data_IF_382095197387
#
_entry.id   IF_382095197387
#
_cell.length_a   1.000
_cell.length_b   1.000
_cell.length_c   1.000
_cell.angle_alpha   90.00
_cell.angle_beta   90.00
_cell.angle_gamma   90.00
#
_symmetry.space_group_name_H-M   'P 1'
#
loop_
_entity.id
_entity.type
_entity.pdbx_description
1 polymer ?
#
# COMPACT_ATOMS: atom_id res chain seq x y z
N UNK A 1 19.28 -33.73 -44.34
CA UNK A 1 19.08 -33.11 -43.71
C UNK A 1 18.22 -31.86 -43.41
N UNK A 2 17.29 -32.32 -43.96
CA UNK A 2 16.18 -30.95 -44.33
C UNK A 2 15.63 -29.69 -43.12
N UNK A 3 16.23 -28.47 -43.22
CA UNK A 3 15.43 -27.77 -42.57
C UNK A 3 14.36 -27.33 -42.35
N UNK A 4 13.39 -27.92 -41.55
CA UNK A 4 12.60 -27.63 -40.97
C UNK A 4 12.18 -25.61 -40.91
N UNK A 5 11.31 -25.05 -42.04
CA UNK A 5 10.96 -24.00 -41.70
C UNK A 5 10.47 -23.22 -40.02
N UNK A 6 10.93 -22.26 -39.74
CA UNK A 6 10.01 -21.75 -38.55
C UNK A 6 8.34 -21.59 -38.84
N UNK A 7 7.79 -21.94 -37.63
CA UNK A 7 6.23 -21.15 -37.38
C UNK A 7 6.11 -20.09 -37.94
N UNK A 8 4.96 -19.50 -38.69
CA UNK A 8 4.72 -18.53 -39.17
C UNK A 8 4.33 -17.51 -37.54
N UNK A 9 4.43 -16.56 -37.47
CA UNK A 9 4.49 -15.17 -35.96
C UNK A 9 2.84 -15.90 -35.97
N UNK A 10 2.50 -16.16 -34.87
CA UNK A 10 1.07 -16.13 -34.30
C UNK A 10 0.66 -14.61 -34.22
N UNK A 11 -0.24 -14.80 -35.66
CA UNK A 11 -1.54 -13.64 -36.02
C UNK A 11 -2.59 -13.31 -35.14
N UNK A 12 -2.56 -13.96 -33.70
CA UNK A 12 -2.79 -12.95 -32.51
C UNK A 12 -2.46 -11.84 -32.19
N UNK A 13 -2.86 -10.86 -33.07
CA UNK A 13 -2.69 -9.29 -33.12
C UNK A 13 -2.97 -8.94 -31.77
N UNK A 14 -3.48 -8.80 -30.85
CA UNK A 14 -4.00 -7.88 -29.90
C UNK A 14 -4.86 -7.19 -30.44
N UNK A 15 -6.00 -7.14 -30.64
CA UNK A 15 -6.72 -5.61 -30.84
C UNK A 15 -7.20 -5.36 -29.72
N UNK A 16 -6.20 -4.47 -28.91
CA UNK A 16 -6.75 -3.29 -28.30
C UNK A 16 -7.26 -2.70 -28.79
N UNK A 17 -8.35 -2.27 -28.32
CA UNK A 17 -9.68 -1.97 -28.64
C UNK A 17 -9.25 -0.56 -28.27
N UNK A 18 -8.68 0.55 -29.73
CA UNK A 18 -8.22 2.01 -29.00
C UNK A 18 -9.13 2.27 -28.35
N UNK A 19 -9.13 2.81 -27.73
CA UNK A 19 -10.12 3.70 -26.85
C UNK A 19 -10.08 4.82 -27.63
N UNK A 20 -11.63 5.63 -27.96
CA UNK A 20 -11.75 6.96 -28.50
C UNK A 20 -10.98 7.65 -27.89
N UNK A 21 -10.27 8.92 -28.53
CA UNK A 21 -9.56 9.58 -27.61
C UNK A 21 -10.16 10.99 -26.43
N UNK A 22 -10.83 10.46 -26.29
CA UNK A 22 -11.82 11.36 -25.34
C UNK A 22 -12.43 10.68 -24.00
N UNK A 23 -12.70 9.10 -24.51
CA UNK A 23 -12.80 8.42 -23.41
C UNK A 23 -12.91 8.55 -22.12
N UNK A 24 -13.13 9.38 -20.94
CA UNK A 24 -12.82 8.85 -19.49
C UNK A 24 -12.26 8.29 -18.88
N UNK A 25 -10.95 8.14 -19.07
CA UNK A 25 -10.21 6.83 -17.91
C UNK A 25 -10.40 5.97 -17.11
N UNK A 26 -10.75 4.54 -17.25
CA UNK A 26 -11.85 4.16 -16.40
C UNK A 26 -11.31 3.44 -15.18
N UNK A 27 -11.38 3.57 -13.67
CA UNK A 27 -10.71 2.93 -11.99
C UNK A 27 -11.30 1.80 -12.05
N UNK A 28 -10.86 1.06 -12.03
CA UNK A 28 -11.31 -0.30 -11.38
C UNK A 28 -11.07 -0.65 -10.17
N UNK A 29 -12.27 -0.76 -8.81
CA UNK A 29 -11.74 -0.60 -7.30
C UNK A 29 -12.24 -2.58 -7.62
N UNK A 30 -11.30 -3.14 -6.92
CA UNK A 30 -11.32 -4.55 -6.62
C UNK A 30 -12.38 -4.70 -5.51
N UNK A 31 -13.33 -5.39 -5.65
CA UNK A 31 -14.43 -5.71 -4.29
C UNK A 31 -14.65 -7.43 -4.17
N UNK A 32 -13.99 -8.11 -5.13
CA UNK A 32 -14.18 -9.35 -5.10
C UNK A 32 -13.23 -10.14 -3.86
N UNK A 33 -12.21 -9.49 -3.23
CA UNK A 33 -11.08 -10.34 -2.47
C UNK A 33 -11.30 -9.61 -0.72
N UNK A 34 -12.96 -9.58 -0.21
CA UNK A 34 -12.99 -9.48 1.31
C UNK A 34 -12.82 -8.06 1.26
N UNK A 35 -13.13 -7.24 0.80
CA UNK A 35 -12.14 -5.63 1.08
C UNK A 35 -13.79 -5.19 1.65
N UNK A 36 -13.19 -4.30 2.94
CA UNK A 36 -14.22 -3.87 3.16
C UNK A 36 -14.95 -2.56 3.02
N UNK A 37 -16.50 -2.42 2.61
CA UNK A 37 -17.15 -1.57 1.91
C UNK A 37 -16.59 -0.27 1.40
N UNK A 38 -15.56 -0.13 0.09
CA UNK A 38 -14.90 0.40 -0.14
C UNK A 38 -15.61 1.70 -0.56
N UNK A 39 -16.86 1.60 -1.54
CA UNK A 39 -18.03 2.55 -1.88
C UNK A 39 -19.50 2.17 -1.47
N UNK A 40 -20.12 1.90 -0.71
CA UNK A 40 -21.21 1.77 -0.15
C UNK A 40 -21.54 2.95 0.44
N UNK A 41 -21.89 4.29 -0.47
CA UNK A 41 -23.08 4.57 -0.21
C UNK A 41 -24.78 4.20 0.44
N UNK A 42 -24.66 3.75 1.52
CA UNK A 42 -26.22 3.95 1.99
C UNK A 42 -26.01 2.50 3.33
N UNK A 43 -24.94 2.42 3.55
CA UNK A 43 -24.73 1.60 5.06
C UNK A 43 -24.85 2.64 5.77
N UNK A 44 -25.03 2.38 7.42
CA UNK A 44 -25.23 3.67 8.29
C UNK A 44 -24.03 3.75 8.80
N UNK A 45 -23.59 5.04 8.46
CA UNK A 45 -22.28 5.38 8.29
C UNK A 45 -21.82 5.06 9.61
N UNK A 46 -22.36 4.81 11.00
CA UNK A 46 -22.09 4.21 12.13
C UNK A 46 -21.11 3.13 12.53
N UNK A 47 -21.07 2.13 11.16
CA UNK A 47 -20.43 1.20 11.26
C UNK A 47 -19.21 1.16 10.63
N UNK A 48 -19.33 2.12 9.49
CA UNK A 48 -18.22 2.33 8.42
C UNK A 48 -17.26 3.47 8.89
N UNK A 49 -15.77 2.48 9.98
CA UNK A 49 -15.25 3.25 10.38
C UNK A 49 -14.11 4.17 9.54
N UNK A 50 -13.89 3.10 8.01
CA UNK A 50 -13.34 3.51 6.95
C UNK A 50 -13.38 3.15 5.55
N UNK A 51 -13.27 3.95 4.97
CA UNK A 51 -13.80 3.47 3.32
C UNK A 51 -12.79 4.70 2.12
N UNK A 52 -12.96 3.75 1.02
CA UNK A 52 -12.25 4.43 0.12
C UNK A 52 -12.78 5.95 -0.91
N UNK A 53 -14.55 6.26 -0.25
CA UNK A 53 -15.24 6.80 -0.94
C UNK A 53 -14.18 8.48 -1.27
N UNK A 54 -13.62 8.89 -0.34
CA UNK A 54 -12.88 10.04 -0.22
C UNK A 54 -11.42 9.96 -1.85
N UNK A 55 -11.03 8.91 -1.86
CA UNK A 55 -10.25 8.60 -2.95
C UNK A 55 -11.42 8.24 -4.32
N UNK A 56 -12.17 7.85 -4.21
CA UNK A 56 -13.13 7.70 -5.43
C UNK A 56 -13.41 8.77 -6.28
N UNK A 57 -13.90 9.86 -5.24
CA UNK A 57 -14.27 10.86 -5.45
C UNK A 57 -13.23 11.89 -5.83
N UNK A 58 -11.96 11.67 -5.38
CA UNK A 58 -10.27 12.33 -6.21
C UNK A 58 -10.33 12.03 -7.43
N UNK A 59 -10.48 10.60 -7.44
CA UNK A 59 -10.44 10.12 -9.05
C UNK A 59 -11.22 10.94 -10.27
N UNK A 60 -12.92 10.65 -9.48
CA UNK A 60 -14.04 11.64 -10.31
C UNK A 60 -13.66 13.01 -10.36
N UNK A 61 -13.38 13.71 -9.68
CA UNK A 61 -12.47 15.09 -9.93
C UNK A 61 -11.41 15.01 -10.86
N UNK A 62 -10.86 13.99 -10.95
CA UNK A 62 -9.98 13.88 -12.62
C UNK A 62 -9.99 13.09 -13.30
N UNK A 63 -11.62 13.53 -13.67
CA UNK A 63 -12.01 13.01 -14.88
C UNK A 63 -12.44 11.53 -15.24
N UNK A 64 -12.21 10.85 -14.28
CA UNK A 64 -12.28 8.87 -14.30
C UNK A 64 -13.69 8.35 -13.86
N UNK A 65 -14.05 7.53 -14.96
CA UNK A 65 -15.26 7.07 -14.39
C UNK A 65 -14.90 5.67 -13.18
N UNK A 66 -15.08 5.39 -12.10
CA UNK A 66 -14.76 4.70 -11.08
C UNK A 66 -16.18 3.52 -11.04
N UNK A 67 -15.57 2.17 -10.86
CA UNK A 67 -16.85 0.67 -10.96
C UNK A 67 -15.87 -0.09 -9.79
N UNK A 68 -16.67 -1.10 -9.23
CA UNK A 68 -16.19 -2.00 -8.53
C UNK A 68 -15.88 -3.21 -9.64
N UNK A 69 -15.01 -3.91 -9.35
CA UNK A 69 -14.86 -5.22 -9.92
C UNK A 69 -15.92 -6.36 -10.26
N UNK A 70 -17.13 -6.34 -8.80
CA UNK A 70 -18.24 -7.06 -8.74
C UNK A 70 -17.34 -8.44 -8.72
N UNK A 71 -19.06 -9.54 -9.10
CA UNK A 71 -18.81 -10.94 -8.68
C UNK A 71 -17.44 -11.73 -9.90
N UNK A 72 -17.27 -10.91 -10.90
CA UNK A 72 -16.89 -11.75 -11.58
C UNK A 72 -15.36 -11.71 -12.22
N UNK A 73 -14.56 -12.68 -12.64
CA UNK A 73 -13.34 -12.52 -12.89
C UNK A 73 -12.62 -11.00 -13.58
N UNK A 74 -11.43 -10.39 -12.26
CA UNK A 74 -10.91 -9.36 -12.05
C UNK A 74 -10.42 -9.03 -13.78
N UNK A 75 -10.16 -10.12 -14.58
CA UNK A 75 -9.84 -9.82 -15.89
C UNK A 75 -10.38 -8.73 -17.16
N UNK A 76 -12.32 -9.44 -16.66
CA UNK A 76 -12.59 -8.67 -17.68
C UNK A 76 -12.79 -7.07 -17.55
N UNK A 77 -12.25 -6.45 -16.61
CA UNK A 77 -12.42 -5.31 -16.03
C UNK A 77 -11.16 -4.82 -16.67
N UNK A 78 -10.14 -5.60 -16.65
CA UNK A 78 -8.72 -5.24 -16.26
C UNK A 78 -8.14 -4.94 -17.99
N UNK A 79 -8.94 -5.66 -18.95
CA UNK A 79 -9.08 -5.23 -20.14
C UNK A 79 -9.34 -3.98 -20.84
N UNK A 80 -10.27 -2.78 -20.15
CA UNK A 80 -10.97 -1.79 -19.91
C UNK A 80 -10.12 -1.06 -19.20
N UNK A 81 -9.31 -1.46 -18.33
CA UNK A 81 -8.82 -0.10 -17.02
C UNK A 81 -7.72 0.53 -17.50
N UNK A 82 -7.71 1.53 -16.71
CA UNK A 82 -6.93 2.04 -17.08
C UNK A 82 -5.78 2.15 -15.39
N UNK A 83 -6.50 2.60 -14.61
CA UNK A 83 -6.28 2.01 -13.29
C UNK A 83 -6.77 0.58 -12.60
N UNK A 84 -5.99 0.08 -11.92
CA UNK A 84 -6.62 -1.03 -10.88
C UNK A 84 -6.34 -0.48 -9.50
N UNK A 85 -7.51 -0.44 -8.65
CA UNK A 85 -7.24 0.22 -7.05
C UNK A 85 -7.49 -1.11 -6.49
N UNK A 86 -6.78 -1.55 -5.66
CA UNK A 86 -6.75 -2.97 -4.51
C UNK A 86 -6.69 -2.41 -3.29
N UNK A 87 -7.97 -1.81 -2.43
CA UNK A 87 -8.19 -1.77 -1.48
C UNK A 87 -7.28 -2.97 -0.54
N UNK A 88 -6.85 -2.65 0.69
CA UNK A 88 -6.65 -4.11 1.59
C UNK A 88 -7.43 -5.17 1.33
N UNK A 89 -7.26 -6.21 1.13
CA UNK A 89 -7.94 -7.44 0.80
C UNK A 89 -7.92 -8.12 2.52
N UNK A 90 -9.21 -8.26 2.95
CA UNK A 90 -9.26 -9.11 4.44
C UNK A 90 -10.49 -10.03 4.86
N UNK A 91 -9.75 -10.94 5.49
CA UNK A 91 -10.48 -11.76 5.75
C UNK A 91 -11.69 -11.26 6.56
N UNK A 92 -13.33 -11.66 6.91
CA UNK A 92 -14.08 -11.39 7.68
C UNK A 92 -13.75 -11.24 9.10
N UNK A 93 -13.97 -10.30 9.93
CA UNK A 93 -13.90 -10.42 11.22
C UNK A 93 -14.68 -11.21 12.18
N UNK A 94 -13.99 -11.99 13.08
CA UNK A 94 -15.40 -13.04 13.64
C UNK A 94 -15.18 -12.32 15.78
N UNK A 95 -15.82 -12.29 15.60
CA UNK A 95 -16.51 -11.99 17.06
C UNK A 95 -16.60 -12.76 17.81
N UNK A 96 -16.94 -14.26 17.68
CA UNK A 96 -16.55 -15.03 18.41
C UNK A 96 -15.53 -15.37 18.75
N UNK A 97 -14.29 -15.15 17.89
CA UNK A 97 -13.01 -15.96 18.10
C UNK A 97 -11.87 -14.73 18.19
N UNK A 98 -12.70 -13.30 17.89
CA UNK A 98 -11.83 -11.90 18.68
C UNK A 98 -10.28 -12.24 17.13
N UNK A 99 -10.75 -12.73 16.25
CA UNK A 99 -9.42 -12.94 15.11
C UNK A 99 -10.37 -12.47 13.65
N UNK A 100 -9.29 -12.48 12.75
CA UNK A 100 -9.83 -12.02 11.47
C UNK A 100 -9.81 -13.54 10.75
N UNK A 101 -11.01 -13.95 10.16
CA UNK A 101 -11.05 -15.83 9.72
C UNK A 101 -10.34 -14.97 8.35
N UNK A 102 -9.99 -15.50 7.33
CA UNK A 102 -9.26 -16.43 6.05
C UNK A 102 -10.44 -16.41 5.35
N UNK A 103 -11.18 -15.25 4.73
CA UNK A 103 -12.27 -15.78 3.58
C UNK A 103 -11.31 -16.89 2.60
N UNK A 104 -12.04 -17.62 2.09
CA UNK A 104 -11.38 -17.96 0.45
C UNK A 104 -10.99 -16.78 -0.86
N UNK A 105 -12.14 -16.18 -0.52
CA UNK A 105 -11.76 -14.88 -1.69
C UNK A 105 -11.32 -13.96 -1.11
N UNK A 106 -10.29 -13.77 0.02
CA UNK A 106 -9.04 -12.75 0.14
C UNK A 106 -7.67 -13.33 -0.47
N UNK A 107 -8.09 -14.20 -1.14
CA UNK A 107 -6.82 -14.56 -1.34
C UNK A 107 -6.20 -14.60 -2.86
N UNK A 108 -5.60 -13.85 -4.45
CA UNK A 108 -5.63 -13.90 -4.79
C UNK A 108 -5.07 -15.35 -5.89
N UNK A 109 -5.59 -15.74 -6.80
CA UNK A 109 -5.12 -17.25 -7.28
C UNK A 109 -4.04 -16.95 -8.14
N UNK A 110 -2.92 -17.56 -8.34
CA UNK A 110 -1.92 -17.56 -9.30
C UNK A 110 -2.51 -17.11 -11.32
N UNK A 111 -3.65 -17.09 -11.60
CA UNK A 111 -4.29 -16.82 -12.96
C UNK A 111 -4.55 -15.19 -12.50
N UNK A 112 -4.98 -14.75 -11.45
CA UNK A 112 -5.31 -13.53 -11.17
C UNK A 112 -4.28 -12.35 -11.10
N UNK A 113 -3.14 -12.97 -10.23
CA UNK A 113 -1.86 -12.50 -9.74
C UNK A 113 -1.17 -12.15 -11.25
N UNK A 114 -1.06 -13.35 -12.26
CA UNK A 114 -0.82 -13.37 -13.73
C UNK A 114 -1.78 -12.41 -14.36
N UNK A 115 -2.95 -11.65 -14.38
CA UNK A 115 -3.57 -11.09 -15.25
C UNK A 115 -3.35 -9.76 -14.59
N UNK A 116 -2.77 -9.33 -13.08
CA UNK A 116 -2.59 -8.10 -12.76
C UNK A 116 -1.40 -7.76 -13.07
N UNK A 117 -0.80 -8.64 -13.10
CA UNK A 117 0.69 -8.52 -13.82
C UNK A 117 1.45 -8.01 -15.49
N UNK A 118 0.18 -8.90 -15.88
CA UNK A 118 0.36 -8.74 -17.79
C UNK A 118 -0.28 -7.22 -17.82
N UNK A 119 -1.40 -6.67 -16.98
CA UNK A 119 -2.11 -5.53 -17.39
C UNK A 119 -1.21 -4.55 -16.94
N UNK A 120 -0.20 -4.55 -15.76
CA UNK A 120 0.41 -3.82 -15.51
C UNK A 120 1.39 -3.98 -16.90
N UNK A 121 2.62 -4.73 -17.13
CA UNK A 121 3.87 -4.62 -18.18
C UNK A 121 2.61 -4.06 -19.84
N UNK A 122 1.32 -4.19 -19.70
CA UNK A 122 0.98 -3.58 -21.20
C UNK A 122 1.01 -1.94 -20.90
N UNK A 123 1.19 -1.14 -19.62
CA UNK A 123 1.07 -0.16 -19.59
C UNK A 123 -0.39 0.09 -18.27
N UNK A 124 -1.24 -0.53 -17.94
CA UNK A 124 -1.93 -0.39 -16.54
C UNK A 124 -1.30 0.43 -15.73
N UNK A 125 -2.12 0.72 -14.70
CA UNK A 125 -1.61 1.06 -13.42
C UNK A 125 -2.09 0.62 -12.16
N UNK A 126 -1.62 0.57 -11.15
CA UNK A 126 -2.22 -0.07 -9.99
C UNK A 126 -2.01 1.10 -8.55
N UNK A 127 -2.46 1.08 -7.74
CA UNK A 127 -2.65 1.67 -6.30
C UNK A 127 -3.14 0.23 -5.55
N UNK A 128 -1.75 0.01 -5.06
CA UNK A 128 -2.03 -0.97 -3.43
C UNK A 128 -2.50 -0.79 -2.23
N UNK A 129 -2.89 -1.35 -1.60
CA UNK A 129 -2.71 -0.56 -0.14
C UNK A 129 -3.07 -1.98 0.69
N UNK A 130 -1.95 -2.35 1.94
CA UNK A 130 -2.14 -3.35 2.69
C UNK A 130 -2.58 -2.49 3.67
N UNK A 131 -2.52 -3.61 5.25
CA UNK A 131 -2.41 -3.47 6.51
C UNK A 131 -1.31 -4.06 7.15
N UNK A 132 -1.03 -2.95 8.14
CA UNK A 132 -0.05 -3.25 9.52
C UNK A 132 0.02 -4.99 9.25
N UNK A 133 1.42 -5.05 10.07
CA UNK A 133 1.65 -6.88 9.44
C UNK A 133 1.50 -7.26 8.52
N UNK A 134 1.41 -6.76 7.37
CA UNK A 134 1.27 -7.37 5.93
C UNK A 134 -0.01 -8.43 5.77
N UNK A 135 0.53 -9.40 5.40
CA UNK A 135 -0.02 -10.62 5.17
C UNK A 135 -0.30 -11.39 6.57
N UNK A 136 0.68 -11.36 7.30
CA UNK A 136 0.58 -12.11 8.49
C UNK A 136 -0.54 -12.04 9.28
N UNK A 137 -0.97 -10.66 9.13
CA UNK A 137 -2.47 -9.80 9.94
C UNK A 137 -3.55 -10.70 9.21
N UNK A 138 -3.80 -10.30 7.73
CA UNK A 138 -5.28 -10.29 6.82
C UNK A 138 -5.17 -11.74 6.79
N UNK A 139 -3.98 -12.95 6.78
CA UNK A 139 -4.14 -13.87 6.03
C UNK A 139 -4.48 -13.55 4.65
N UNK A 140 -3.54 -12.98 4.17
CA UNK A 140 -3.64 -12.66 2.66
C UNK A 140 -2.90 -12.71 2.14
N UNK A 141 -2.06 -12.94 0.47
CA UNK A 141 -1.04 -13.43 -0.20
C UNK A 141 -0.78 -12.27 -0.74
N UNK A 142 -0.97 -10.73 -0.72
CA UNK A 142 -0.33 -9.85 -1.01
C UNK A 142 1.16 -9.99 -2.02
N UNK A 143 1.88 -10.44 -0.78
CA UNK A 143 3.34 -10.47 -1.06
C UNK A 143 3.55 -11.35 -2.73
N UNK A 144 2.91 -12.23 -3.13
CA UNK A 144 2.78 -12.85 -4.29
C UNK A 144 2.69 -12.04 -5.26
N UNK A 145 2.02 -10.67 -5.27
CA UNK A 145 1.37 -9.97 -6.42
C UNK A 145 2.50 -8.71 -6.17
N UNK A 146 3.42 -8.57 -5.08
CA UNK A 146 4.75 -7.68 -4.83
C UNK A 146 5.49 -8.08 -5.02
N UNK A 147 6.17 -9.28 -4.75
CA UNK A 147 7.43 -9.30 -5.06
C UNK A 147 7.77 -9.43 -6.50
N UNK A 148 7.28 -9.82 -7.36
CA UNK A 148 7.69 -9.55 -8.53
C UNK A 148 7.57 -7.86 -8.90
N UNK A 149 6.83 -7.29 -8.26
CA UNK A 149 7.02 -5.94 -8.65
C UNK A 149 8.22 -5.14 -8.12
N UNK A 150 9.09 -6.42 -7.42
CA UNK A 150 10.36 -5.69 -6.40
C UNK A 150 9.94 -5.38 -5.58
N UNK A 151 9.33 -5.76 -5.08
CA UNK A 151 8.61 -4.95 -3.09
C UNK A 151 7.92 -6.46 -2.18
N UNK A 152 8.26 -6.00 -0.88
CA UNK A 152 7.57 -7.00 -0.03
C UNK A 152 7.11 -6.22 0.91
N UNK A 153 6.57 -6.53 1.77
CA UNK A 153 5.50 -6.47 2.57
C UNK A 153 6.02 -6.88 3.66
N UNK A 154 6.35 -6.02 4.48
CA UNK A 154 6.77 -6.66 5.77
C UNK A 154 5.79 -6.88 7.04
N UNK A 155 6.33 -7.72 7.73
CA UNK A 155 5.28 -8.11 8.69
C UNK A 155 5.67 -7.49 10.44
N UNK A 156 5.13 -6.28 9.95
CA UNK A 156 5.81 -5.03 11.29
C UNK A 156 4.66 -4.11 11.01
N UNK A 157 4.67 -2.96 11.91
CA UNK A 157 3.91 -1.67 12.57
C UNK A 157 4.41 -0.53 12.72
N UNK A 158 4.29 0.90 11.69
CA UNK A 158 5.70 1.93 12.17
C UNK A 158 4.32 2.51 13.79
N UNK A 159 5.03 2.76 14.43
CA UNK A 159 4.03 3.59 15.63
C UNK A 159 5.39 4.76 15.96
N UNK A 160 4.37 5.78 16.40
CA UNK A 160 5.28 7.00 16.73
C UNK A 160 4.97 6.96 18.18
N UNK A 161 5.98 7.16 18.92
CA UNK A 161 6.27 6.56 20.36
C UNK A 161 5.77 7.85 21.69
N UNK A 162 5.81 9.33 20.52
CA UNK A 162 4.71 10.07 21.33
C UNK A 162 3.52 10.13 21.21
N UNK A 163 2.79 10.00 20.05
CA UNK A 163 1.44 9.48 20.32
C UNK A 163 0.88 8.16 20.85
N UNK A 164 1.88 7.59 21.16
CA UNK A 164 1.58 5.95 21.35
C UNK A 164 1.18 5.94 22.83
N UNK A 165 1.84 7.16 23.62
CA UNK A 165 1.74 7.52 25.04
C UNK A 165 0.79 8.03 25.51
N UNK A 166 0.17 9.07 23.97
CA UNK A 166 -0.66 9.99 24.74
C UNK A 166 -2.43 9.57 23.77
N UNK A 167 -2.14 8.99 23.13
CA UNK A 167 -3.35 7.71 22.70
C UNK A 167 -3.76 6.50 22.73
N UNK A 168 -5.18 5.76 22.64
CA UNK A 168 -5.14 4.56 22.64
C UNK A 168 -4.08 3.93 21.24
N UNK A 169 -3.70 2.88 20.90
CA UNK A 169 -2.47 2.95 20.14
C UNK A 169 -3.24 2.44 18.38
N UNK A 170 -4.79 2.01 18.25
CA UNK A 170 -5.35 1.91 17.33
C UNK A 170 -5.18 3.78 16.90
N UNK A 171 -5.61 4.56 17.63
CA UNK A 171 -6.14 6.17 16.98
C UNK A 171 -4.20 6.56 17.25
N UNK A 172 -3.41 5.97 17.18
CA UNK A 172 -1.42 6.65 17.50
C UNK A 172 -1.64 6.89 15.79
N UNK A 173 -1.09 8.15 15.36
CA UNK A 173 -0.77 8.96 14.07
C UNK A 173 0.37 9.15 14.05
N UNK A 174 1.31 9.35 12.81
CA UNK A 174 2.50 9.68 12.84
C UNK A 174 2.29 10.67 11.51
N UNK A 175 2.95 11.89 11.53
CA UNK A 175 3.61 12.32 10.89
C UNK A 175 4.75 12.58 10.03
N UNK A 176 4.65 12.29 8.36
CA UNK A 176 6.55 12.21 7.84
C UNK A 176 5.73 13.87 6.95
N UNK A 177 7.08 14.28 7.39
CA UNK A 177 7.59 15.55 7.01
C UNK A 177 8.27 15.53 5.29
N UNK A 178 8.27 16.66 4.62
CA UNK A 178 8.13 16.77 3.21
C UNK A 178 10.12 16.19 3.26
N UNK A 179 10.69 16.38 4.17
CA UNK A 179 11.90 15.81 4.19
C UNK A 179 12.19 14.20 4.10
N UNK A 180 11.30 13.42 3.82
CA UNK A 180 10.66 11.81 4.12
C UNK A 180 10.13 11.51 3.12
N UNK A 181 9.75 12.55 2.01
CA UNK A 181 9.24 12.63 0.85
C UNK A 181 10.08 12.42 -0.15
N UNK A 182 10.40 11.58 -0.93
CA UNK A 182 11.67 12.02 -1.71
C UNK A 182 11.46 12.10 -3.48
N UNK A 183 10.59 11.62 -3.76
CA UNK A 183 9.48 11.97 -4.98
C UNK A 183 9.55 13.20 -5.44
N UNK A 184 9.95 14.28 -5.82
CA UNK A 184 9.57 15.85 -6.32
C UNK A 184 8.03 15.70 -7.01
N UNK A 185 7.80 14.92 -7.67
CA UNK A 185 5.99 15.06 -8.20
C UNK A 185 5.26 14.74 -7.23
N UNK A 186 5.65 14.47 -5.89
CA UNK A 186 4.35 14.17 -4.97
C UNK A 186 4.37 15.07 -3.96
N UNK A 187 5.34 16.28 -4.14
CA UNK A 187 5.69 17.31 -3.15
C UNK A 187 4.91 18.39 -3.72
N UNK A 188 4.08 18.90 -4.99
CA UNK A 188 3.43 19.26 -4.96
C UNK A 188 2.69 20.00 -3.99
N UNK A 189 2.68 21.02 -3.43
CA UNK A 189 2.23 21.73 -2.47
C UNK A 189 1.67 21.26 -0.71
N UNK A 190 2.90 19.75 -0.93
CA UNK A 190 2.54 18.73 0.69
C UNK A 190 3.55 19.35 1.40
N UNK A 191 3.91 19.51 2.66
CA UNK A 191 4.38 19.90 3.83
C UNK A 191 4.29 18.84 4.53
N UNK A 192 3.39 18.25 4.84
CA UNK A 192 3.52 16.96 5.22
C UNK A 192 2.32 15.76 5.38
N UNK A 193 2.49 14.97 5.51
CA UNK A 193 1.74 13.60 5.02
C UNK A 193 1.37 12.91 6.67
N UNK A 194 0.59 12.45 7.18
CA UNK A 194 -0.24 11.87 8.58
C UNK A 194 -0.53 10.58 7.94
N UNK A 195 -0.19 9.59 8.67
CA UNK A 195 -0.15 8.24 8.50
C UNK A 195 -1.01 7.56 9.42
N UNK A 196 -1.32 6.28 9.88
CA UNK A 196 -1.61 5.56 10.93
C UNK A 196 -1.31 3.89 10.39
N UNK A 197 -0.80 3.20 11.64
CA UNK A 197 -0.45 1.82 11.58
C UNK A 197 -0.39 1.29 9.89
N UNK A 198 0.89 1.85 9.80
CA UNK A 198 1.56 1.09 8.22
C UNK A 198 2.25 -0.13 8.41
N UNK A 199 2.42 -1.02 7.67
CA UNK A 199 3.57 -1.60 7.33
C UNK A 199 4.54 -1.21 6.84
N UNK A 200 5.67 -1.36 6.78
CA UNK A 200 7.03 -1.01 6.15
C UNK A 200 7.35 -1.75 4.77
N UNK A 201 8.06 -1.49 4.15
CA UNK A 201 7.94 -2.03 2.88
C UNK A 201 9.34 -2.52 2.55
N UNK A 202 10.33 -3.66 1.80
CA UNK A 202 11.42 -3.61 1.39
C UNK A 202 11.14 -3.60 -0.21
N UNK A 203 12.58 -3.15 -0.28
CA UNK A 203 12.74 -2.74 -1.87
C UNK A 203 13.48 -3.68 -2.38
N UNK A 204 13.46 -4.39 -3.23
CA UNK A 204 14.44 -5.62 -3.84
C UNK A 204 15.41 -4.82 -4.42
N UNK A 205 17.05 -5.08 -4.68
CA UNK A 205 18.00 -4.51 -5.28
C UNK A 205 17.45 -4.88 -6.98
N UNK A 206 17.83 -3.76 -7.61
CA UNK A 206 17.82 -4.13 -9.42
C UNK A 206 16.65 -3.98 -9.67
N UNK A 207 15.36 -3.30 -8.70
CA UNK A 207 14.18 -3.06 -9.31
C UNK A 207 13.98 -1.74 -9.72
N UNK A 208 12.88 -1.28 -10.28
CA UNK A 208 12.68 -0.04 -10.95
C UNK A 208 11.39 0.38 -10.10
N UNK A 209 11.73 0.64 -8.16
CA UNK A 209 10.95 1.05 -7.49
C UNK A 209 11.65 2.11 -6.65
N UNK A 210 10.72 2.72 -6.24
CA UNK A 210 11.96 3.64 -5.13
C UNK A 210 10.50 4.21 -4.34
N UNK A 211 11.42 4.58 -2.63
CA UNK A 211 10.40 5.15 -1.68
C UNK A 211 9.64 6.30 -2.50
N UNK A 212 8.32 5.83 -1.94
CA UNK A 212 7.43 7.22 -2.23
C UNK A 212 7.30 7.87 -0.99
N UNK A 213 7.64 7.01 0.10
CA UNK A 213 7.56 7.84 1.97
C UNK A 213 8.07 7.07 2.96
N UNK A 214 8.73 7.41 3.61
CA UNK A 214 9.56 6.85 4.63
C UNK A 214 9.24 7.61 5.95
N UNK A 215 8.75 6.39 6.79
CA UNK A 215 8.45 6.95 8.60
C UNK A 215 10.08 7.72 8.84
N UNK A 216 9.08 8.60 9.19
CA UNK A 216 10.49 9.68 10.22
C UNK A 216 11.08 8.59 11.69
N UNK A 217 12.31 8.69 10.99
CA UNK A 217 13.56 7.92 11.87
C UNK A 217 13.64 8.43 13.38
N UNK A 218 13.84 8.09 14.29
CA UNK A 218 13.96 8.14 15.84
C UNK A 218 13.31 8.33 16.86
N UNK A 219 11.89 9.17 16.23
CA UNK A 219 10.83 9.46 16.76
C UNK A 219 9.64 8.19 16.22
N UNK A 220 9.28 7.39 15.64
CA UNK A 220 8.96 6.13 15.04
C UNK A 220 9.80 5.13 15.09
N UNK A 221 8.87 4.08 15.19
CA UNK A 221 10.05 2.63 15.60
C UNK A 221 8.91 1.77 14.63
N UNK A 222 9.69 0.65 13.90
CA UNK A 222 9.29 -0.20 13.43
C UNK A 222 9.11 -1.36 14.26
N UNK A 223 7.64 -2.09 14.74
CA UNK A 223 7.71 -3.41 15.20
C UNK A 223 7.13 -4.30 14.49
N UNK A 224 8.23 -5.68 14.49
CA UNK A 224 8.41 -6.98 13.71
C UNK A 224 7.52 -7.75 14.72
N UNK A 225 6.27 -8.42 14.57
CA UNK A 225 5.46 -8.89 14.84
C UNK A 225 6.13 -10.75 15.16
N UNK A 226 6.95 -10.90 14.24
CA UNK A 226 7.02 -12.36 14.13
C UNK A 226 8.46 -12.56 14.64
N UNK A 227 9.34 -11.64 14.55
CA UNK A 227 11.23 -11.51 14.95
C UNK A 227 10.61 -11.05 16.60
N UNK A 228 9.84 -9.91 17.10
CA UNK A 228 9.87 -9.43 18.16
C UNK A 228 10.42 -8.20 18.08
N UNK A 229 11.29 -7.83 16.46
CA UNK A 229 12.38 -6.90 16.78
C UNK A 229 11.87 -5.49 16.60
N UNK A 230 12.40 -4.80 16.98
CA UNK A 230 12.09 -3.07 17.14
C UNK A 230 13.11 -2.62 16.14
N UNK A 231 12.98 -1.95 15.22
CA UNK A 231 13.80 -0.54 14.74
C UNK A 231 13.75 0.65 14.48
N UNK A 232 14.47 1.49 15.06
CA UNK A 232 14.09 2.62 14.47
C UNK A 232 14.53 3.92 13.37
N UNK A 233 14.65 2.74 12.76
CA UNK A 233 15.14 3.40 11.11
C UNK A 233 14.08 4.19 10.18
N UNK A 234 14.55 5.41 9.54
CA UNK A 234 13.12 5.14 8.61
C UNK A 234 13.51 4.53 7.54
N UNK A 235 12.05 3.99 7.13
CA UNK A 235 11.95 2.78 6.19
C UNK A 235 11.13 2.90 5.57
N UNK A 236 10.44 2.45 4.06
CA UNK A 236 9.49 2.71 3.32
C UNK A 236 8.36 2.40 3.77
N UNK A 237 7.47 2.99 3.55
CA UNK A 237 5.83 2.89 4.07
C UNK A 237 5.38 2.63 2.78
N UNK A 238 5.19 4.00 1.88
CA UNK A 238 5.26 3.78 0.70
C UNK A 238 6.06 3.84 -0.36
N UNK A 239 5.91 3.12 -1.76
CA UNK A 239 6.19 2.98 -2.77
C UNK A 239 5.91 2.85 -3.82
N UNK A 240 6.69 3.86 -5.03
CA UNK A 240 6.34 3.98 -5.96
C UNK A 240 7.35 3.30 -7.39
N UNK A 241 6.65 2.84 -8.77
CA UNK A 241 7.74 2.18 -9.29
C UNK A 241 6.90 2.09 -10.75
N UNK A 242 8.00 1.42 -11.60
CA UNK A 242 7.43 0.74 -12.72
C UNK A 242 7.74 -0.71 -13.18
N UNK A 243 6.70 -1.13 -13.97
CA UNK A 243 6.72 -2.58 -14.60
C UNK A 243 6.28 -2.82 -15.66
N UNK A 244 7.24 -2.86 -16.62
CA UNK A 244 7.23 -2.74 -17.73
C UNK A 244 6.60 -1.27 -18.23
N UNK A 245 5.53 -1.31 -18.83
CA UNK A 245 4.85 0.12 -19.66
C UNK A 245 4.00 0.38 -18.37
N UNK A 246 4.08 -0.16 -17.11
CA UNK A 246 2.70 -0.15 -15.88
C UNK A 246 3.51 1.19 -15.15
N UNK A 247 2.84 1.37 -13.77
CA UNK A 247 2.94 2.48 -12.41
C UNK A 247 2.52 2.00 -11.64
N UNK A 248 3.18 1.55 -10.25
CA UNK A 248 2.57 1.50 -9.40
C UNK A 248 2.77 1.96 -7.91
N UNK A 249 2.10 1.99 -7.12
CA UNK A 249 2.24 2.00 -6.05
C UNK A 249 1.52 1.52 -4.78
N UNK A 250 2.51 1.24 -4.34
CA UNK A 250 2.24 0.23 -3.20
C UNK A 250 2.03 1.08 -1.35
N UNK A 251 1.43 0.73 -0.95
CA UNK A 251 1.02 1.15 0.81
C UNK A 251 1.12 0.78 1.72
N UNK A 252 1.94 0.60 2.67
CA UNK A 252 1.30 -0.26 3.93
C UNK A 252 0.51 -0.08 4.61
N UNK A 253 -0.23 0.76 4.53
CA UNK A 253 -1.90 0.87 4.98
C UNK A 253 -2.43 2.15 4.46
N UNK A 254 -4.16 1.84 5.04
CA UNK A 254 -4.94 2.27 4.10
C UNK A 254 -5.18 3.95 4.53
N UNK A 255 -5.22 4.38 5.65
CA UNK A 255 -6.02 5.27 6.52
C UNK A 255 -5.45 6.52 6.31
N UNK A 256 -4.36 6.65 5.34
CA UNK A 256 -4.18 8.31 4.54
C UNK A 256 -4.80 8.42 3.73
N UNK A 257 -5.75 7.27 2.91
CA UNK A 257 -6.14 7.50 1.58
C UNK A 257 -8.09 7.45 2.55
N UNK A 258 -8.22 7.11 3.11
CA UNK A 258 -9.27 6.60 3.69
C UNK A 258 -10.14 7.71 4.60
N UNK A 259 -11.52 8.13 4.19
CA UNK A 259 -12.26 8.80 4.90
C UNK A 259 -12.85 8.39 5.99
N UNK A 260 -14.05 8.33 6.90
CA UNK A 260 -14.45 8.00 8.02
C UNK A 260 -13.71 8.35 9.83
N UNK A 261 -14.22 7.79 10.30
CA UNK A 261 -14.03 7.92 11.77
C UNK A 261 -11.90 7.50 12.36
N UNK A 262 -11.52 6.53 11.33
CA UNK A 262 -10.30 6.42 11.47
C UNK A 262 -9.58 6.52 10.24
N UNK A 263 -10.35 7.24 9.24
CA UNK A 263 -9.50 7.61 8.07
C UNK A 263 -9.13 9.32 8.10
N UNK A 264 -7.49 9.55 7.19
CA UNK A 264 -6.91 10.21 7.94
C UNK A 264 -6.75 11.31 6.41
N UNK A 265 -7.74 10.92 5.14
CA UNK A 265 -7.52 11.80 3.88
C UNK A 265 -8.00 13.21 4.10
N UNK A 266 -8.84 13.78 5.19
CA UNK A 266 -9.11 15.09 5.41
C UNK A 266 -8.12 15.68 6.67
N UNK A 267 -6.81 14.58 6.67
CA UNK A 267 -5.67 15.23 7.83
C UNK A 267 -4.63 15.87 6.96
N UNK A 268 -3.56 16.85 7.56
CA UNK A 268 -2.56 17.44 6.87
C UNK A 268 -2.81 17.92 5.86
N UNK A 269 -1.78 17.43 4.42
CA UNK A 269 -1.78 17.75 3.34
C UNK A 269 -2.07 16.04 2.02
N UNK A 270 -2.88 14.74 3.23
CA UNK A 270 -3.13 13.80 2.84
C UNK A 270 -4.04 14.21 1.32
N UNK A 271 -4.70 14.50 1.75
CA UNK A 271 -5.80 14.59 0.43
C UNK A 271 -5.03 15.45 -1.31
N UNK A 272 -3.88 16.31 -0.76
CA UNK A 272 -3.16 16.58 -1.80
C UNK A 272 -2.28 15.81 -2.16
N UNK A 273 -1.41 14.91 -1.45
CA UNK A 273 -0.55 14.54 -1.74
C UNK A 273 -0.91 12.91 -2.56
N UNK A 274 -2.49 12.49 -1.56
CA UNK A 274 -3.24 11.53 -2.49
C UNK A 274 -3.69 11.76 -4.32
N UNK A 275 -4.10 13.26 -4.57
CA UNK A 275 -4.26 13.67 -5.57
C UNK A 275 -2.94 13.91 -6.70
N UNK A 276 -1.77 14.28 -6.12
CA UNK A 276 -0.36 14.14 -6.85
C UNK A 276 -0.17 12.30 -7.41
N UNK A 277 -0.36 11.56 -6.45
CA UNK A 277 -0.14 9.83 -6.64
C UNK A 277 -0.85 9.75 -7.60
N UNK A 278 -2.34 9.75 -7.42
CA UNK A 278 -3.57 9.71 -8.77
C UNK A 278 -3.16 10.62 -10.18
N UNK A 279 -2.82 11.81 -9.89
CA UNK A 279 -2.12 12.27 -10.93
C UNK A 279 -1.31 11.26 -11.70
N UNK A 280 0.16 11.04 -11.09
CA UNK A 280 1.56 10.25 -11.44
C UNK A 280 0.94 9.08 -12.25
N UNK A 281 -0.24 8.30 -12.00
CA UNK A 281 -0.77 6.99 -11.90
C UNK A 281 -1.41 7.19 -13.00
N UNK A 282 -1.95 8.30 -13.61
CA UNK A 282 -3.17 8.48 -14.76
C UNK A 282 -2.45 9.19 -15.72
N UNK A 283 -1.69 9.90 -15.61
CA UNK A 283 -0.56 10.25 -16.96
C UNK A 283 0.34 9.62 -17.68
N UNK A 284 -0.01 9.82 -18.72
CA UNK A 284 0.20 8.93 -19.77
C UNK A 284 1.98 9.11 -20.60
N UNK A 285 2.19 10.53 -19.80
CA UNK A 285 3.71 11.05 -20.57
C UNK A 285 4.51 10.40 -19.84
N UNK A 286 5.85 9.46 -20.33
CA UNK A 286 6.65 8.62 -19.75
C UNK A 286 7.34 9.77 -18.25
N UNK A 287 7.00 8.89 -16.94
CA UNK A 287 7.62 9.51 -16.20
C UNK A 287 8.78 9.98 -16.10
N UNK A 288 8.90 11.25 -15.48
CA UNK A 288 10.44 11.62 -15.15
C UNK A 288 10.79 11.12 -14.14
N UNK A 289 11.48 9.94 -14.73
CA UNK A 289 12.60 9.20 -13.80
C UNK A 289 13.19 10.59 -13.10
N UNK A 290 12.36 11.03 -12.11
CA UNK A 290 13.17 11.82 -11.15
C UNK A 290 14.25 11.56 -11.03
N UNK A 291 15.45 12.66 -11.01
CA UNK A 291 16.57 12.59 -10.57
C UNK A 291 16.83 12.45 -8.98
N UNK A 292 16.06 11.44 -8.92
CA UNK A 292 16.67 10.63 -7.26
C UNK A 292 17.57 11.65 -7.00
N UNK A 293 17.60 12.21 -6.01
CA UNK A 293 18.07 12.96 -5.48
C UNK A 293 19.30 11.91 -5.20
N UNK A 294 20.34 11.58 -5.92
CA UNK A 294 21.77 10.45 -6.05
C UNK A 294 22.74 11.70 -5.25
N UNK A 295 21.81 11.81 -3.77
CA UNK A 295 23.22 12.22 -2.84
C UNK A 295 22.96 11.25 -2.35
N UNK A 296 23.62 10.35 -1.76
CA UNK A 296 25.12 9.44 -1.12
C UNK A 296 23.86 8.83 0.19
N UNK A 297 22.92 8.98 0.06
CA UNK A 297 21.72 8.53 1.14
C UNK A 297 21.61 6.72 0.86
N UNK A 298 21.92 6.01 -0.25
CA UNK A 298 21.07 4.70 -0.35
C UNK A 298 22.32 3.70 -1.10
N UNK A 299 23.12 4.24 -1.28
CA UNK A 299 24.33 3.19 -1.59
C UNK A 299 24.34 2.06 -0.42
N UNK A 300 23.95 2.44 0.56
CA UNK A 300 23.84 1.35 1.91
C UNK A 300 22.90 1.09 2.82
N UNK A 301 21.67 1.21 2.22
CA UNK A 301 20.64 0.68 2.64
C UNK A 301 20.31 -1.02 1.99
N UNK A 302 21.71 -1.58 2.38
CA UNK A 302 21.50 -2.95 1.64
C UNK A 302 20.56 -3.77 3.07
N UNK A 303 19.77 -4.51 3.22
CA UNK A 303 19.15 -5.24 4.08
C UNK A 303 20.22 -5.79 5.44
N UNK A 304 21.42 -5.20 5.48
CA UNK A 304 21.87 -5.06 6.95
C UNK A 304 20.93 -3.92 7.83
N UNK A 305 19.51 -5.04 8.16
CA UNK A 305 19.13 -4.95 9.54
C UNK A 305 20.36 -4.35 10.44
N UNK A 306 20.01 -2.86 10.71
CA UNK A 306 20.89 -2.30 11.57
C UNK A 306 20.69 -2.89 12.82
N UNK A 307 21.10 -4.24 13.08
CA UNK A 307 21.21 -5.07 14.40
C UNK A 307 22.22 -3.46 15.17
N UNK A 308 21.22 -3.31 16.23
CA UNK A 308 21.73 -1.94 17.19
C UNK A 308 21.97 -3.40 18.13
N UNK A 309 23.77 -3.86 17.40
CA UNK A 309 24.21 -4.13 18.48
C UNK A 309 24.16 -3.50 19.66
N UNK A 310 23.69 -4.25 20.51
CA UNK A 310 23.13 -3.64 22.02
C UNK A 310 24.41 -3.30 23.24
N UNK A 311 25.32 -2.26 22.68
CA UNK A 311 26.18 -1.56 23.45
C UNK A 311 26.25 -0.79 24.54
N UNK A 312 25.19 -1.39 25.60
CA UNK A 312 25.31 -0.83 26.96
C UNK A 312 23.89 0.32 27.23
N UNK A 313 23.66 1.08 25.96
CA UNK A 313 22.17 2.08 26.19
C UNK A 313 20.86 1.59 25.49
N UNK A 314 21.33 0.70 24.65
CA UNK A 314 20.50 0.03 24.03
C UNK A 314 19.25 -0.80 24.73
N UNK A 315 19.80 -1.46 25.51
CA UNK A 315 18.73 -2.67 26.07
C UNK A 315 17.81 -1.96 27.07
N UNK A 316 18.30 -1.31 27.31
CA UNK A 316 17.21 -0.27 28.42
C UNK A 316 16.24 0.48 27.44
N UNK A 317 16.31 1.11 26.16
CA UNK A 317 15.52 1.48 25.29
C UNK A 317 14.41 0.44 24.42
N UNK A 318 15.05 -0.64 24.23
CA UNK A 318 14.11 -1.74 23.98
C UNK A 318 12.87 -2.46 25.04
N UNK A 319 13.72 -2.44 26.39
CA UNK A 319 12.95 -3.02 27.23
C UNK A 319 12.18 -2.35 27.74
N UNK A 320 12.09 -0.91 27.70
CA UNK A 320 11.13 0.46 27.96
C UNK A 320 10.45 0.37 26.82
N UNK A 321 10.71 0.37 25.89
CA UNK A 321 9.34 -0.13 24.70
C UNK A 321 8.51 -1.15 24.71
N UNK A 322 9.15 -2.39 24.96
CA UNK A 322 8.46 -3.52 25.19
C UNK A 322 7.84 -3.72 26.25
N UNK A 323 8.10 -2.97 27.24
CA UNK A 323 7.38 -2.64 28.73
C UNK A 323 6.08 -1.83 28.53
N UNK A 324 6.26 -0.34 27.90
CA UNK A 324 5.37 -0.03 27.43
C UNK A 324 4.43 -0.33 26.15
N UNK A 325 4.83 -0.97 25.47
CA UNK A 325 4.11 -1.79 24.42
C UNK A 325 2.90 -3.30 25.20
N UNK A 326 3.34 -3.57 26.22
CA UNK A 326 2.74 -4.61 27.52
C UNK A 326 1.88 -4.01 28.52
N UNK A 327 2.18 -2.84 29.05
CA UNK A 327 1.76 -2.55 29.83
C UNK A 327 0.68 -1.50 29.70
N UNK A 328 1.01 -0.67 28.47
CA UNK A 328 -0.64 -0.04 27.92
C UNK A 328 -1.37 -0.99 27.12
N UNK A 329 -1.17 -2.35 27.33
CA UNK A 329 -2.26 -3.07 26.29
C UNK A 329 -2.33 -2.95 24.84
N UNK A 330 -1.00 -2.23 24.45
CA UNK A 330 -0.33 -2.15 23.04
C UNK A 330 -0.69 -3.51 22.24
N UNK A 331 0.00 -4.14 22.74
CA UNK A 331 0.71 -5.08 22.18
C UNK A 331 -0.58 -6.45 22.17
N UNK A 332 -1.38 -6.54 23.42
CA UNK A 332 -3.17 -6.38 23.36
C UNK A 332 -4.04 -6.44 21.99
N UNK A 333 -3.92 -5.32 22.29
CA UNK A 333 -4.64 -4.66 21.23
C UNK A 333 -4.05 -4.19 19.60
N UNK A 334 -2.66 -4.82 19.85
CA UNK A 334 -2.70 -4.85 18.03
C UNK A 334 -2.86 -6.45 18.13
N UNK A 335 -2.29 -7.19 18.74
CA UNK A 335 -2.70 -8.39 18.78
C UNK A 335 -4.34 -9.18 18.61
N UNK A 336 -5.21 -8.37 19.27
CA UNK A 336 -6.40 -8.89 19.50
C UNK A 336 -7.68 -8.02 18.28
N UNK A 337 -6.45 -6.96 17.18
CA UNK A 337 -7.48 -6.25 16.02
C UNK A 337 -9.25 -6.22 16.64
N UNK A 338 -9.23 -5.78 17.92
CA UNK A 338 -10.49 -5.50 18.53
C UNK A 338 -10.71 -4.37 17.45
N UNK A 339 -11.47 -4.16 16.45
CA UNK A 339 -12.35 -3.02 16.12
C UNK A 339 -13.54 -3.31 16.98
N UNK A 340 -13.15 -2.50 18.20
CA UNK A 340 -14.18 -1.78 19.13
C UNK A 340 -15.57 -1.12 17.94
N UNK A 341 -16.49 -1.08 17.94
CA UNK A 341 -17.66 0.07 17.43
C UNK A 341 -17.00 1.43 17.98
#
# INVERSE_FOLDING_TARGET
MQLIPPPPPSSAAEQRTTRPPHAPPLVVFDAGHGQPNWAQTGFDSREMHTNFVGLMETLCRLGCLCTPSGDQSLAKYLTRAKLLVLPPPAGCYSTRREAWMPLASSLFDAQEIGEILRFLRQGGRLFLSAYRFGDSFTNTNLRELTSPLGCLLNDDVVLDLHTLRATHPLQAYFDTPRSCLPLSWSLDGVATVRWRLMATLSILPGTSAWPLALSPGGSCISFNRSHRRISFASLPIAVAGLYGKGRFVLVGGPHAFETGTFGLLNTADNARFLRNVMCWLLDDQPAPIGTALAGEAHANAGPELCQVENRGAGQSTVAYVERQLRSNGVLKALNQATWMP
#
